data_IF_437323713748
#
_entry.id   IF_437323713748
#
_cell.length_a   1.000
_cell.length_b   1.000
_cell.length_c   1.000
_cell.angle_alpha   90.00
_cell.angle_beta   90.00
_cell.angle_gamma   90.00
#
_symmetry.space_group_name_H-M   'P 1'
#
loop_
_entity.id
_entity.type
_entity.pdbx_description
1 polymer ?
#
# COMPACT_ATOMS: atom_id res chain seq x y z
N UNK A 1 24.67 2.72 1.01
CA UNK A 1 24.19 2.01 -0.21
C UNK A 1 23.22 2.51 -0.88
N UNK A 2 23.42 3.16 -2.08
CA UNK A 2 21.67 3.78 -2.58
C UNK A 2 21.51 2.80 -3.57
N UNK A 3 20.07 2.48 -3.61
CA UNK A 3 19.43 1.63 -4.34
C UNK A 3 18.93 2.62 -5.49
N UNK A 4 19.37 2.77 -6.10
CA UNK A 4 18.85 3.27 -7.59
C UNK A 4 18.24 2.38 -8.41
N UNK A 5 16.67 2.43 -8.55
CA UNK A 5 15.97 1.55 -8.99
C UNK A 5 15.13 2.54 -10.51
N UNK A 6 16.02 3.05 -11.77
CA UNK A 6 15.37 3.06 -12.81
C UNK A 6 15.16 1.96 -13.18
N UNK A 7 13.75 1.99 -13.90
CA UNK A 7 13.44 1.23 -15.08
C UNK A 7 12.10 0.38 -15.31
N UNK A 8 11.20 0.79 -16.21
CA UNK A 8 10.82 -0.16 -17.13
C UNK A 8 9.16 -0.01 -16.56
N UNK A 9 8.40 0.85 -17.24
CA UNK A 9 7.22 0.83 -18.00
C UNK A 9 7.08 -0.45 -18.09
N UNK A 10 6.68 -1.42 -17.27
CA UNK A 10 5.83 -3.43 -17.70
C UNK A 10 4.99 -3.41 -16.35
N UNK A 11 3.69 -3.52 -16.55
CA UNK A 11 2.88 -3.87 -15.59
C UNK A 11 1.31 -4.55 -15.71
N UNK A 12 0.57 -3.73 -16.64
CA UNK A 12 -0.27 -3.85 -17.38
C UNK A 12 -0.63 -5.40 -17.55
N UNK A 13 -0.63 -6.55 -16.64
CA UNK A 13 -1.23 -7.99 -16.95
C UNK A 13 -2.42 -8.00 -16.05
N UNK A 14 -3.44 -8.43 -16.46
CA UNK A 14 -5.18 -8.54 -15.90
C UNK A 14 -4.92 -9.99 -15.87
N UNK A 15 -6.04 -9.61 -13.87
CA UNK A 15 -7.01 -10.91 -13.73
C UNK A 15 -7.07 -10.38 -12.85
N UNK A 16 -8.52 -9.82 -12.26
CA UNK A 16 -9.14 -9.08 -11.12
C UNK A 16 -9.21 -9.67 -9.70
N UNK A 17 -8.09 -10.48 -9.24
CA UNK A 17 -7.62 -11.20 -8.00
C UNK A 17 -6.71 -10.60 -7.61
N UNK A 18 -5.88 -9.85 -8.09
CA UNK A 18 -4.39 -9.64 -7.27
C UNK A 18 -3.59 -8.34 -8.58
N UNK A 19 -3.25 -7.05 -7.56
CA UNK A 19 -2.77 -5.63 -7.95
C UNK A 19 -1.91 -6.25 -7.49
N UNK A 20 -0.79 -5.82 -8.66
CA UNK A 20 0.51 -5.74 -8.04
C UNK A 20 0.46 -3.77 -8.48
N UNK A 21 1.15 -3.41 -6.95
CA UNK A 21 0.93 -1.45 -6.51
C UNK A 21 3.11 -1.67 -7.30
N UNK A 22 2.73 -0.07 -7.91
CA UNK A 22 4.26 0.62 -8.67
C UNK A 22 4.48 0.80 -7.17
N UNK A 23 6.24 0.92 -6.95
CA UNK A 23 6.93 1.31 -5.90
C UNK A 23 6.26 2.82 -5.53
N UNK A 24 6.36 3.78 -6.75
CA UNK A 24 5.14 4.88 -6.01
C UNK A 24 3.63 4.98 -5.82
N UNK A 25 3.26 4.21 -6.13
CA UNK A 25 1.68 3.30 -5.60
C UNK A 25 1.92 3.27 -3.69
N UNK A 26 2.90 2.06 -3.60
CA UNK A 26 3.02 2.05 -2.09
C UNK A 26 3.40 2.96 -1.76
N UNK A 27 4.25 3.84 -1.72
CA UNK A 27 4.92 5.60 -0.79
C UNK A 27 3.52 6.00 -0.69
N UNK A 28 2.94 6.45 -1.51
CA UNK A 28 1.94 7.32 -1.50
C UNK A 28 0.92 6.58 -0.72
N UNK A 29 0.55 5.55 -0.64
CA UNK A 29 -0.41 4.43 0.50
C UNK A 29 0.36 4.44 1.92
N UNK A 30 1.91 4.08 1.72
CA UNK A 30 2.23 4.01 3.24
C UNK A 30 2.44 5.63 3.87
N UNK A 31 2.72 7.15 3.18
CA UNK A 31 2.65 8.32 3.61
C UNK A 31 0.77 8.58 4.05
N UNK A 32 -0.25 7.74 3.44
CA UNK A 32 -1.38 8.04 4.03
C UNK A 32 -1.35 7.25 5.04
N UNK A 33 -1.11 6.22 5.30
CA UNK A 33 -1.13 5.42 6.74
C UNK A 33 -0.91 6.27 7.47
N UNK A 34 0.67 6.71 7.65
CA UNK A 34 1.01 7.41 8.35
C UNK A 34 0.45 8.31 8.97
N UNK A 35 -0.64 8.87 8.43
CA UNK A 35 -1.47 10.21 8.86
C UNK A 35 -2.82 9.26 9.52
N UNK A 36 -3.42 8.29 8.81
CA UNK A 36 -4.51 7.88 9.14
C UNK A 36 -4.22 6.14 8.80
N UNK A 37 -4.20 5.63 9.87
CA UNK A 37 -3.91 3.90 9.37
C UNK A 37 -5.02 2.99 10.14
N UNK A 38 -6.38 3.89 9.49
CA UNK A 38 -7.73 3.14 9.61
C UNK A 38 -8.49 4.15 8.77
N UNK A 39 -8.75 4.17 7.35
CA UNK A 39 -9.14 5.12 6.68
C UNK A 39 -10.32 4.67 6.97
N UNK A 40 -11.62 6.00 6.59
CA UNK A 40 -13.29 5.54 6.75
C UNK A 40 -13.46 5.22 5.07
N UNK A 41 -14.77 4.99 4.79
CA UNK A 41 -15.28 4.16 3.29
C UNK A 41 -15.14 5.87 2.75
N UNK A 42 -15.52 6.86 3.21
CA UNK A 42 -15.53 8.23 2.80
C UNK A 42 -13.81 8.65 1.98
N UNK A 43 -12.98 8.14 3.07
CA UNK A 43 -11.50 8.70 3.12
C UNK A 43 -11.34 8.00 2.10
N UNK A 44 -11.34 6.37 2.19
CA UNK A 44 -10.85 5.65 0.56
C UNK A 44 -11.19 6.43 -0.37
N UNK A 45 -12.41 6.88 -0.59
CA UNK A 45 -13.00 7.30 -1.99
C UNK A 45 -12.27 8.15 -2.22
N UNK A 46 -11.75 9.33 -1.49
CA UNK A 46 -11.45 11.05 -1.85
C UNK A 46 -9.84 10.47 -1.82
N UNK A 47 -9.33 9.60 -1.22
CA UNK A 47 -7.69 9.02 -1.63
C UNK A 47 -7.43 8.97 -2.91
N UNK A 48 -8.78 8.07 -3.56
CA UNK A 48 -8.61 8.01 -5.11
C UNK A 48 -8.76 8.90 -5.90
N UNK A 49 -9.33 9.94 -5.74
CA UNK A 49 -9.94 11.50 -6.54
C UNK A 49 -8.55 12.24 -6.21
N UNK A 50 -8.43 12.31 -4.99
CA UNK A 50 -7.16 13.22 -4.52
C UNK A 50 -5.23 12.31 -5.12
N UNK A 51 -5.50 11.38 -5.23
CA UNK A 51 -4.20 11.18 -5.76
C UNK A 51 -4.35 10.54 -6.94
N UNK A 52 -3.90 11.10 -8.22
CA UNK A 52 -4.06 10.34 -9.43
C UNK A 52 -3.13 9.38 -9.98
N UNK A 53 -2.01 8.76 -9.22
CA UNK A 53 -1.50 7.57 -9.48
C UNK A 53 -2.33 6.51 -8.57
N UNK A 54 -3.46 6.66 -7.87
CA UNK A 54 -4.08 5.68 -7.59
C UNK A 54 -5.43 5.51 -7.99
N UNK A 55 -6.09 6.46 -8.73
CA UNK A 55 -7.11 6.55 -9.67
C UNK A 55 -7.81 5.13 -10.57
N UNK A 56 -6.67 4.54 -10.85
CA UNK A 56 -6.56 3.06 -11.16
C UNK A 56 -7.07 1.67 -9.91
N UNK A 57 -6.80 2.12 -8.48
CA UNK A 57 -7.06 1.31 -7.42
C UNK A 57 -8.65 1.18 -6.93
N UNK A 58 -9.21 0.19 -6.99
CA UNK A 58 -10.67 0.14 -5.92
C UNK A 58 -10.55 0.53 -5.08
N UNK A 59 -11.27 0.88 -4.42
CA UNK A 59 -11.84 1.38 -3.28
C UNK A 59 -12.00 -0.19 -1.86
N UNK A 60 -11.68 -1.07 -2.85
CA UNK A 60 -12.03 -2.22 -2.08
C UNK A 60 -10.00 -2.96 -2.05
N UNK A 61 -9.40 -2.54 -2.47
CA UNK A 61 -7.84 -2.90 -3.07
C UNK A 61 -7.42 -1.94 -1.80
N UNK A 62 -7.94 -0.55 -1.56
CA UNK A 62 -7.41 0.51 -0.79
C UNK A 62 -7.66 -0.24 0.83
N UNK A 63 -8.81 -0.99 0.58
CA UNK A 63 -9.26 -1.40 2.22
C UNK A 63 -8.73 -2.83 2.83
N UNK A 64 -8.28 -3.37 1.32
CA UNK A 64 -7.14 -4.60 1.84
C UNK A 64 -5.44 -4.33 1.79
N UNK A 65 -5.35 -3.35 1.01
CA UNK A 65 -4.15 -3.35 1.32
C UNK A 65 -3.71 -2.04 2.88
N UNK A 66 -4.78 -1.62 3.42
CA UNK A 66 -4.32 -0.63 4.66
C UNK A 66 -4.77 -1.93 5.91
N UNK A 67 -5.39 -2.93 5.71
CA UNK A 67 -5.77 -4.18 6.47
C UNK A 67 -4.22 -5.13 6.25
N UNK A 68 -3.55 -5.23 5.39
CA UNK A 68 -2.64 -5.87 5.37
C UNK A 68 -1.54 -5.42 5.74
N UNK A 69 -1.13 -3.96 5.33
CA UNK A 69 -0.39 -2.86 6.18
C UNK A 69 -0.06 -2.93 7.79
N UNK A 70 -1.26 -3.18 8.56
CA UNK A 70 -1.42 -3.40 10.22
C UNK A 70 -0.92 -4.72 9.77
N UNK A 71 -1.37 -5.62 9.09
CA UNK A 71 -1.07 -7.33 10.11
C UNK A 71 0.23 -7.19 9.85
N UNK A 72 1.26 -7.24 8.64
CA UNK A 72 2.58 -6.94 8.64
C UNK A 72 3.01 -6.09 9.35
N UNK A 73 2.86 -5.19 10.12
CA UNK A 73 3.33 -4.06 10.69
C UNK A 73 3.49 -5.36 12.70
N UNK A 74 1.89 -5.25 12.80
CA UNK A 74 1.79 -6.11 14.15
C UNK A 74 2.88 -7.86 13.94
N UNK A 75 2.90 -8.20 12.78
CA UNK A 75 3.81 -9.02 12.55
C UNK A 75 5.15 -8.93 13.02
N UNK A 76 5.89 -7.86 12.26
CA UNK A 76 7.33 -7.71 12.53
C UNK A 76 7.33 -7.48 13.77
N UNK A 77 6.53 -6.69 14.48
CA UNK A 77 6.87 -6.12 15.77
C UNK A 77 7.01 -7.56 16.24
N UNK A 78 6.48 -8.44 16.46
CA UNK A 78 5.94 -9.80 17.46
C UNK A 78 6.92 -10.60 17.07
N UNK A 79 7.77 -10.58 15.46
CA UNK A 79 8.85 -11.04 14.92
C UNK A 79 10.27 -10.56 15.91
N UNK A 80 10.57 -9.07 15.86
CA UNK A 80 11.29 -8.19 16.77
C UNK A 80 11.33 -8.98 17.94
N UNK A 81 10.40 -9.09 18.42
CA UNK A 81 10.05 -9.21 20.44
C UNK A 81 10.78 -10.60 20.34
N UNK A 82 10.56 -11.48 19.16
CA UNK A 82 11.08 -13.27 19.04
C UNK A 82 12.50 -13.02 19.46
N UNK A 83 12.99 -12.29 18.48
CA UNK A 83 14.97 -12.54 18.02
C UNK A 83 15.59 -12.11 19.20
N UNK A 84 14.86 -11.06 20.29
CA UNK A 84 15.77 -10.11 21.03
C UNK A 84 15.31 -11.31 22.54
N UNK A 85 14.92 -12.25 22.81
CA UNK A 85 15.36 -13.63 23.44
C UNK A 85 16.32 -14.25 23.36
#
# INVERSE_FOLDING_TARGET
>A
MAMSCKDGKLGCLDNGKYVRYTPEQVEALERLYHDCPKPSSIRRQQLIRECPILSNIEPKQIKVWFQNRRCREKQRKEASRLQAV
#
